data_IF_138736854200
#
_entry.id   IF_138736854200
#
_cell.length_a   1.000
_cell.length_b   1.000
_cell.length_c   1.000
_cell.angle_alpha   90.00
_cell.angle_beta   90.00
_cell.angle_gamma   90.00
#
_symmetry.space_group_name_H-M   'P 1'
#
loop_
_entity.id
_entity.type
_entity.pdbx_description
1 polymer ?
#
# COMPACT_ATOMS: atom_id res chain seq x y z
N UNK A 1 -0.83 4.97 13.98
CA UNK A 1 0.76 4.63 13.98
C UNK A 1 1.00 4.89 15.29
N UNK A 2 1.37 6.61 15.57
CA UNK A 2 1.95 6.53 16.88
C UNK A 2 0.69 6.32 18.22
N UNK A 3 -0.55 5.86 18.33
CA UNK A 3 -1.22 5.35 19.48
C UNK A 3 -0.37 3.96 19.71
N UNK A 4 -0.77 3.49 18.50
CA UNK A 4 0.52 1.49 18.52
C UNK A 4 1.64 1.95 18.73
N UNK A 5 2.61 3.07 18.41
CA UNK A 5 3.66 2.97 18.94
C UNK A 5 3.51 3.15 20.64
N UNK A 6 2.99 3.55 21.05
CA UNK A 6 2.72 3.58 22.78
C UNK A 6 2.01 2.47 23.22
N UNK A 7 1.65 1.56 22.72
CA UNK A 7 1.28 0.16 22.99
C UNK A 7 2.42 -0.87 22.73
N UNK A 8 3.01 -1.00 21.81
CA UNK A 8 4.18 -1.64 21.78
C UNK A 8 5.58 -0.80 22.10
N UNK A 9 6.06 -0.90 23.12
CA UNK A 9 7.23 -0.07 24.29
C UNK A 9 8.34 -0.83 23.64
N UNK A 10 8.49 -2.28 23.10
CA UNK A 10 9.30 -3.13 22.50
C UNK A 10 10.35 -2.60 21.40
N UNK A 11 9.31 -1.89 20.97
CA UNK A 11 10.15 -1.55 19.57
C UNK A 11 10.33 0.14 19.16
N UNK A 12 11.40 0.44 18.59
CA UNK A 12 11.37 1.62 18.86
C UNK A 12 11.41 2.09 17.30
N UNK A 13 10.14 3.30 17.51
CA UNK A 13 9.63 4.10 16.12
C UNK A 13 10.21 5.24 16.05
N UNK A 14 10.67 5.36 15.20
CA UNK A 14 10.81 6.69 14.04
C UNK A 14 9.77 7.12 13.63
N UNK A 15 9.09 8.85 13.58
CA UNK A 15 8.19 9.42 12.40
C UNK A 15 8.62 10.33 12.13
N UNK A 16 8.97 10.62 10.63
CA UNK A 16 9.45 11.12 9.55
C UNK A 16 8.23 11.50 8.72
N UNK A 17 8.75 12.81 8.52
CA UNK A 17 7.75 13.46 7.25
C UNK A 17 8.91 14.87 6.83
N UNK A 18 8.06 15.52 5.71
CA UNK A 18 8.54 17.08 5.26
C UNK A 18 8.29 18.23 6.62
N UNK A 19 7.43 17.86 7.49
CA UNK A 19 6.77 18.86 7.95
C UNK A 19 7.12 18.65 9.15
N UNK A 20 7.50 20.13 9.53
CA UNK A 20 7.40 20.61 11.08
C UNK A 20 7.33 19.28 12.05
N UNK A 21 7.96 19.33 13.29
CA UNK A 21 7.14 18.34 14.45
C UNK A 21 7.71 16.55 14.52
N UNK A 22 8.10 16.09 13.06
CA UNK A 22 9.01 15.01 12.61
C UNK A 22 9.99 14.88 12.33
N UNK A 23 10.80 13.85 12.37
CA UNK A 23 12.14 13.62 12.05
C UNK A 23 11.95 13.74 10.30
N UNK A 24 12.44 14.50 10.36
CA UNK A 24 12.58 15.37 8.66
C UNK A 24 13.49 13.96 7.65
N UNK A 25 12.41 13.61 6.65
CA UNK A 25 12.52 12.73 5.72
C UNK A 25 11.93 12.94 4.30
N UNK A 26 12.56 13.37 3.36
CA UNK A 26 12.06 13.41 2.04
C UNK A 26 11.98 11.88 1.33
N UNK A 27 10.82 11.24 1.10
CA UNK A 27 11.12 10.06 0.20
C UNK A 27 11.57 10.04 -0.98
N UNK A 28 11.10 11.29 -1.84
CA UNK A 28 11.65 11.47 -2.99
C UNK A 28 13.51 11.33 -3.22
N UNK A 29 14.28 11.52 -2.16
CA UNK A 29 15.99 11.38 -1.85
C UNK A 29 16.14 9.99 -1.89
N UNK A 30 16.77 9.28 -2.18
CA UNK A 30 17.07 7.79 -2.16
C UNK A 30 18.41 7.96 -1.46
N UNK A 31 18.89 8.91 -1.29
CA UNK A 31 20.21 8.65 -0.31
C UNK A 31 20.26 9.39 1.04
N UNK A 32 19.04 9.87 1.09
CA UNK A 32 18.54 10.55 2.28
C UNK A 32 17.96 9.08 2.98
N UNK A 33 16.91 8.60 2.14
CA UNK A 33 16.76 7.01 2.82
C UNK A 33 17.30 6.59 3.03
N UNK A 34 18.86 5.90 2.45
CA UNK A 34 19.46 5.24 2.91
C UNK A 34 20.75 5.17 3.88
N UNK A 35 20.77 6.83 4.11
CA UNK A 35 21.15 7.51 5.53
C UNK A 35 20.33 7.27 6.88
N UNK A 36 19.26 7.35 6.45
CA UNK A 36 18.30 7.57 7.84
C UNK A 36 18.09 5.95 8.23
N UNK A 37 18.09 4.53 6.91
CA UNK A 37 17.96 3.52 7.00
C UNK A 37 19.47 3.00 8.22
N UNK A 38 20.70 3.02 7.68
CA UNK A 38 21.56 3.05 8.17
C UNK A 38 22.13 3.43 9.38
N UNK A 39 22.02 4.76 9.92
CA UNK A 39 22.27 5.61 10.93
C UNK A 39 21.57 5.49 11.93
N UNK A 40 19.98 4.91 11.76
CA UNK A 40 19.07 4.58 12.38
C UNK A 40 18.88 3.04 13.01
N UNK A 41 19.53 2.61 12.26
CA UNK A 41 19.26 0.40 12.29
C UNK A 41 17.82 0.25 11.83
N UNK A 42 17.49 0.87 10.79
CA UNK A 42 15.90 0.32 10.36
C UNK A 42 15.69 -0.63 9.79
N UNK A 43 14.95 -1.61 10.45
CA UNK A 43 14.47 -3.26 10.07
C UNK A 43 13.41 -3.35 9.47
N UNK A 44 12.23 -1.81 9.39
CA UNK A 44 11.10 -2.47 9.23
C UNK A 44 10.32 -0.74 8.51
N UNK A 45 9.76 -0.28 7.23
CA UNK A 45 9.58 0.63 7.15
C UNK A 45 8.06 0.56 6.61
N UNK A 46 7.20 1.63 7.09
CA UNK A 46 6.03 1.73 6.73
C UNK A 46 5.75 2.36 6.07
N UNK A 47 5.57 2.61 4.80
CA UNK A 47 5.17 4.04 4.08
C UNK A 47 3.54 4.61 4.05
N UNK A 48 3.14 5.11 4.21
CA UNK A 48 1.88 6.13 4.66
C UNK A 48 1.96 7.16 3.88
N UNK A 49 2.60 7.52 3.18
CA UNK A 49 3.05 8.94 2.31
C UNK A 49 2.92 8.72 1.03
N UNK A 50 1.78 9.65 0.58
CA UNK A 50 1.38 9.55 -0.82
C UNK A 50 0.77 10.94 -1.09
N UNK A 51 0.69 11.15 -2.28
CA UNK A 51 -0.40 12.07 -2.63
C UNK A 51 -1.92 11.59 -3.03
N UNK A 52 -2.93 11.84 -2.27
CA UNK A 52 -3.77 11.63 -1.87
C UNK A 52 -5.01 12.14 -2.36
N UNK A 53 -4.84 13.44 -2.52
CA UNK A 53 -5.66 14.16 -3.83
C UNK A 53 -6.19 13.49 -5.03
N UNK A 54 -7.38 13.19 -5.01
CA UNK A 54 -7.39 12.32 -6.29
C UNK A 54 -8.12 13.16 -7.55
N UNK A 55 -8.88 14.05 -7.78
CA UNK A 55 -9.21 15.24 -8.41
C UNK A 55 -8.01 15.75 -8.68
N UNK A 56 -7.30 16.44 -7.58
CA UNK A 56 -6.08 17.22 -8.08
C UNK A 56 -4.47 16.62 -9.03
N UNK A 57 -4.75 15.11 -8.62
CA UNK A 57 -3.85 14.20 -9.70
C UNK A 57 -4.23 14.00 -10.99
N UNK A 58 -4.91 14.92 -11.66
CA UNK A 58 -5.37 14.84 -12.90
C UNK A 58 -4.43 15.67 -13.64
N UNK A 59 -3.95 16.79 -12.35
CA UNK A 59 -3.23 17.88 -13.36
C UNK A 59 -1.60 17.82 -12.95
N UNK A 60 -1.33 17.20 -11.97
CA UNK A 60 -0.34 17.39 -11.43
C UNK A 60 0.80 16.08 -11.46
N UNK A 61 0.42 15.52 -12.75
CA UNK A 61 1.06 14.57 -12.45
C UNK A 61 2.42 13.73 -12.51
N UNK A 62 3.96 14.19 -12.49
CA UNK A 62 4.52 14.41 -12.65
C UNK A 62 5.22 14.07 -11.22
N UNK A 63 4.71 15.11 -10.03
CA UNK A 63 4.62 14.98 -8.78
C UNK A 63 4.24 13.94 -8.28
N UNK A 64 2.74 13.33 -8.85
CA UNK A 64 1.64 12.54 -8.45
C UNK A 64 2.82 10.85 -8.62
N UNK A 65 3.42 11.42 -9.77
CA UNK A 65 4.52 10.10 -9.74
C UNK A 65 5.53 9.64 -9.64
N UNK A 66 5.81 10.69 -8.68
CA UNK A 66 7.21 10.89 -8.40
C UNK A 66 6.50 10.72 -6.34
N UNK A 67 6.23 10.86 -5.87
CA UNK A 67 5.43 10.67 -5.04
C UNK A 67 5.10 9.18 -5.03
N UNK A 68 4.20 9.08 -5.77
CA UNK A 68 3.40 7.79 -5.51
C UNK A 68 3.68 6.13 -5.76
N UNK A 69 4.91 6.55 -7.22
CA UNK A 69 5.80 5.38 -7.62
C UNK A 69 6.95 5.31 -7.22
N UNK A 70 7.98 6.37 -7.89
CA UNK A 70 9.49 6.44 -7.59
C UNK A 70 9.42 6.04 -6.15
N UNK A 71 9.06 7.34 -5.56
CA UNK A 71 9.30 7.27 -3.95
C UNK A 71 8.90 5.94 -3.13
N UNK A 72 8.25 4.96 -3.52
CA UNK A 72 7.96 3.56 -2.77
C UNK A 72 9.04 2.62 -3.36
N UNK A 73 10.08 3.09 -4.78
CA UNK A 73 10.53 2.11 -5.19
C UNK A 73 11.89 2.59 -4.92
N UNK A 74 12.65 3.52 -4.06
CA UNK A 74 13.65 4.18 -3.18
C UNK A 74 13.56 3.80 -1.82
N UNK A 75 11.96 3.34 -1.61
CA UNK A 75 12.18 2.89 0.00
C UNK A 75 12.02 1.74 0.12
N UNK A 76 11.54 0.84 -1.31
CA UNK A 76 11.98 -0.51 -1.20
C UNK A 76 13.39 -1.15 -1.85
N UNK A 77 14.12 -0.67 -2.18
CA UNK A 77 15.53 -0.50 -2.75
C UNK A 77 16.45 -0.14 -1.22
N UNK A 78 16.57 0.98 -0.42
CA UNK A 78 16.49 1.26 0.75
C UNK A 78 16.53 -0.01 1.93
N UNK A 79 15.69 -0.96 1.45
CA UNK A 79 15.25 -1.50 2.46
C UNK A 79 15.58 -2.96 2.14
N UNK A 80 15.52 -3.42 0.85
CA UNK A 80 16.55 -4.59 0.21
C UNK A 80 18.03 -4.30 0.35
N UNK A 81 18.58 -3.36 0.47
CA UNK A 81 19.86 -3.07 0.88
C UNK A 81 20.35 -3.65 2.35
N UNK A 82 19.65 -3.63 3.07
CA UNK A 82 19.91 -3.92 4.55
C UNK A 82 19.04 -5.09 5.16
N UNK A 83 18.41 -6.28 3.89
CA UNK A 83 17.61 -7.05 4.18
C UNK A 83 16.67 -6.87 5.13
N UNK A 84 16.06 -5.68 5.24
CA UNK A 84 14.56 -5.22 6.05
C UNK A 84 13.21 -5.34 5.36
N UNK A 85 12.07 -5.42 6.04
CA UNK A 85 10.56 -4.93 5.41
C UNK A 85 10.03 -3.82 4.96
N UNK A 86 9.67 -3.57 3.69
CA UNK A 86 8.70 -2.57 3.78
C UNK A 86 6.99 -2.96 3.50
N UNK A 87 6.76 -2.34 4.57
CA UNK A 87 4.79 -2.32 4.45
C UNK A 87 4.79 -1.16 3.56
N UNK A 88 3.92 -0.89 2.83
CA UNK A 88 2.92 0.15 1.32
C UNK A 88 2.09 0.21 1.51
N UNK A 89 1.45 1.09 1.87
CA UNK A 89 -0.46 1.57 1.90
C UNK A 89 -0.41 2.01 0.71
N UNK A 90 -1.60 0.98 -0.18
CA UNK A 90 -1.83 1.71 -1.33
C UNK A 90 -3.41 1.52 -1.33
N UNK A 91 -4.17 1.60 -2.35
CA UNK A 91 -5.38 1.78 -2.57
C UNK A 91 -6.41 1.03 -3.67
N UNK A 92 -7.83 0.96 -2.98
CA UNK A 92 -8.80 0.49 -4.10
C UNK A 92 -8.65 0.77 -5.47
N UNK A 93 -8.34 2.45 -5.65
CA UNK A 93 -8.23 2.87 -6.87
C UNK A 93 -7.52 2.44 -7.92
N UNK A 94 -6.42 1.42 -7.81
CA UNK A 94 -5.85 0.46 -8.65
C UNK A 94 -6.91 -0.35 -8.92
N UNK A 95 -8.21 -0.43 -9.19
CA UNK A 95 -9.62 -1.42 -9.72
C UNK A 95 -10.32 0.07 -10.27
N UNK A 96 -11.38 -0.21 -10.80
CA UNK A 96 -12.40 0.76 -11.14
C UNK A 96 -12.75 0.68 -12.79
N UNK A 97 -11.83 0.68 -13.41
CA UNK A 97 -11.92 -0.09 -15.06
C UNK A 97 -12.65 -0.82 -15.58
N UNK A 98 -13.51 -1.99 -14.71
CA UNK A 98 -13.77 -3.11 -14.88
C UNK A 98 -15.12 -2.82 -13.91
N UNK A 99 -16.43 -3.41 -14.50
CA UNK A 99 -17.87 -3.51 -14.09
C UNK A 99 -17.65 -4.77 -12.66
N UNK A 100 -16.96 -4.72 -11.78
CA UNK A 100 -16.83 -5.45 -10.73
C UNK A 100 -18.30 -5.63 -10.02
N UNK A 101 -18.47 -6.87 -9.72
CA UNK A 101 -19.64 -7.05 -8.53
C UNK A 101 -20.05 -8.42 -7.47
N UNK A 102 -18.54 -8.36 -7.47
CA UNK A 102 -17.88 -9.36 -6.65
C UNK A 102 -16.64 -8.48 -5.72
N UNK A 103 -16.23 -9.18 -4.79
CA UNK A 103 -14.82 -8.41 -3.71
C UNK A 103 -13.78 -8.59 -4.87
N UNK A 104 -13.08 -7.56 -5.18
CA UNK A 104 -11.87 -7.46 -5.82
C UNK A 104 -10.41 -8.29 -4.70
N UNK A 105 -10.17 -9.28 -5.23
CA UNK A 105 -9.02 -9.75 -5.24
C UNK A 105 -7.57 -9.51 -5.60
N UNK A 106 -6.79 -9.80 -4.58
CA UNK A 106 -4.94 -9.05 -5.28
C UNK A 106 -4.44 -9.82 -5.93
N UNK A 107 -4.92 -10.89 -6.92
CA UNK A 107 -4.42 -11.51 -7.88
C UNK A 107 -5.14 -10.84 -9.01
N UNK A 108 -6.36 -10.16 -9.49
CA UNK A 108 -6.60 -9.42 -9.72
C UNK A 108 -5.96 -8.18 -10.75
N UNK A 109 -5.74 -8.37 -12.16
CA UNK A 109 -5.20 -7.38 -12.61
C UNK A 109 -5.68 -6.04 -12.60
N UNK A 110 -5.00 -4.92 -12.03
CA UNK A 110 -5.22 -3.71 -11.98
C UNK A 110 -5.46 -2.80 -13.43
N UNK A 111 -6.71 -2.41 -12.81
CA UNK A 111 -7.92 -1.39 -14.17
C UNK A 111 -8.16 0.01 -13.48
N UNK A 112 -6.83 0.87 -13.30
CA UNK A 112 -7.45 2.45 -12.58
C UNK A 112 -7.97 3.31 -13.70
N UNK A 113 -8.85 4.05 -13.38
CA UNK A 113 -9.56 5.11 -13.88
C UNK A 113 -9.00 6.25 -14.11
N UNK A 114 -7.72 6.65 -13.62
CA UNK A 114 -7.12 8.06 -12.97
C UNK A 114 -6.01 7.85 -12.73
N UNK A 115 -4.87 9.26 -12.74
CA UNK A 115 -3.85 9.42 -12.35
C UNK A 115 -3.44 8.61 -11.09
N UNK A 116 -3.69 8.86 -10.03
CA UNK A 116 -3.89 8.55 -8.66
C UNK A 116 -3.81 7.08 -8.77
N UNK A 117 -5.27 6.46 -8.95
CA UNK A 117 -4.89 4.85 -9.12
C UNK A 117 -3.73 4.23 -10.17
N UNK A 118 -3.74 4.86 -10.95
CA UNK A 118 -2.63 4.76 -12.23
C UNK A 118 -1.26 4.41 -11.28
N UNK A 119 -0.76 5.92 -10.66
CA UNK A 119 0.18 5.64 -10.18
C UNK A 119 0.58 5.02 -9.27
N UNK A 120 -0.31 4.59 -8.23
CA UNK A 120 -0.55 3.69 -6.89
C UNK A 120 -0.01 2.30 -7.64
N UNK A 121 -0.86 2.05 -8.67
CA UNK A 121 -0.64 0.78 -9.31
C UNK A 121 1.00 0.63 -10.06
N UNK A 122 1.54 1.96 -10.29
CA UNK A 122 3.06 1.85 -10.03
C UNK A 122 3.94 1.53 -9.56
N UNK A 123 3.61 2.36 -8.03
CA UNK A 123 4.17 2.34 -7.24
C UNK A 123 4.68 0.58 -6.85
N UNK A 124 3.40 -0.23 -6.68
CA UNK A 124 3.50 -1.57 -6.44
C UNK A 124 3.77 -2.55 -7.35
N UNK A 125 4.07 -1.85 -8.71
CA UNK A 125 4.77 -2.71 -9.89
C UNK A 125 6.05 -2.32 -9.57
N UNK A 126 6.93 -0.96 -8.77
CA UNK A 126 8.30 -0.52 -8.97
C UNK A 126 8.97 -1.36 -7.67
N UNK A 127 7.88 -1.62 -6.38
CA UNK A 127 8.16 -2.30 -5.45
C UNK A 127 8.78 -3.63 -5.25
N UNK A 128 7.41 -4.51 -6.31
CA UNK A 128 7.39 -5.92 -7.00
C UNK A 128 9.11 -6.18 -7.62
N UNK A 129 9.51 -5.32 -8.85
CA UNK A 129 10.48 -5.00 -9.22
C UNK A 129 11.69 -5.05 -8.32
N UNK A 130 12.15 -4.25 -7.49
CA UNK A 130 12.94 -4.37 -6.82
C UNK A 130 13.51 -5.85 -5.66
N UNK A 131 12.43 -7.07 -5.98
CA UNK A 131 12.49 -7.67 -5.28
C UNK A 131 12.97 -8.11 -4.02
N UNK A 132 12.86 -7.28 -2.91
CA UNK A 132 13.16 -7.57 -1.36
C UNK A 132 12.12 -7.87 -0.81
N UNK A 133 12.09 -7.62 0.43
CA UNK A 133 10.76 -8.10 1.27
C UNK A 133 10.36 -6.74 1.72
N UNK A 134 8.69 -7.01 1.09
CA UNK A 134 7.77 -6.92 1.25
C UNK A 134 6.61 -6.94 1.70
N UNK A 135 5.40 -5.76 2.22
CA UNK A 135 3.83 -6.17 2.33
C UNK A 135 3.31 -4.51 1.65
N UNK A 136 2.58 -5.34 0.56
CA UNK A 136 1.52 -3.90 0.05
C UNK A 136 0.21 -4.47 0.31
N UNK A 137 -0.06 -3.20 0.87
CA UNK A 137 -1.83 -3.45 1.94
C UNK A 137 -2.57 -2.03 1.09
N UNK A 138 -3.83 -2.58 0.04
CA UNK A 138 -4.61 -1.96 -0.57
C UNK A 138 -5.45 -1.98 0.32
N UNK A 139 -6.08 -0.62 0.57
CA UNK A 139 -7.12 0.25 1.68
C UNK A 139 -8.17 1.35 0.54
N UNK A 140 -9.41 1.02 1.02
CA UNK A 140 -10.69 1.81 0.38
C UNK A 140 -11.05 2.81 1.75
N UNK A 141 -11.29 4.01 1.68
CA UNK A 141 -12.37 4.79 2.36
C UNK A 141 -11.66 5.11 3.67
N UNK A 142 -10.49 5.59 3.80
CA UNK A 142 -9.53 5.70 5.28
C UNK A 142 -9.77 6.75 5.74
N UNK A 143 -10.77 6.74 6.92
CA UNK A 143 -10.88 7.51 8.27
C UNK A 143 -10.20 7.93 9.54
N UNK A 144 -9.96 8.54 10.05
CA UNK A 144 -9.66 8.71 11.98
C UNK A 144 -9.86 9.81 12.05
N UNK A 145 -10.24 10.42 13.66
CA UNK A 145 -9.99 11.08 14.38
C UNK A 145 -8.91 12.36 13.76
N UNK A 146 -7.96 12.05 13.50
CA UNK A 146 -6.71 12.62 13.12
C UNK A 146 -6.95 13.31 11.67
N UNK A 147 -6.22 14.25 10.87
CA UNK A 147 -6.82 15.06 9.79
C UNK A 147 -7.84 15.37 9.09
N UNK A 148 -7.54 15.60 7.65
CA UNK A 148 -9.27 15.88 7.21
C UNK A 148 -9.67 14.47 6.44
N UNK A 149 -10.78 14.03 6.59
CA UNK A 149 -11.27 12.71 5.75
C UNK A 149 -12.65 13.32 5.82
N UNK A 150 -13.55 12.15 5.19
CA UNK A 150 -14.23 12.39 4.79
C UNK A 150 -15.65 11.66 6.46
N UNK A 151 -15.24 11.41 7.41
CA UNK A 151 -16.25 11.34 8.45
C UNK A 151 -16.57 12.67 8.92
N UNK A 152 -15.15 13.38 9.17
CA UNK A 152 -15.25 14.82 9.55
C UNK A 152 -15.61 15.89 8.83
N UNK A 153 -16.13 15.82 7.58
CA UNK A 153 -16.50 16.84 6.67
C UNK A 153 -17.91 16.36 7.02
N UNK A 154 -18.82 14.95 7.14
CA UNK A 154 -19.77 14.82 7.12
C UNK A 154 -20.45 15.25 8.26
N UNK A 155 -19.32 14.95 9.56
CA UNK A 155 -20.34 15.83 10.73
C UNK A 155 -20.19 16.58 10.66
N UNK A 156 -19.37 17.73 10.48
CA UNK A 156 -19.68 19.35 10.16
C UNK A 156 -21.02 19.59 9.43
N UNK A 157 -21.02 18.83 8.46
CA UNK A 157 -22.25 18.87 7.27
C UNK A 157 -23.35 19.21 7.83
N UNK A 158 -23.48 17.67 8.40
CA UNK A 158 -25.12 17.09 9.18
C UNK A 158 -25.42 17.86 10.07
N UNK A 159 -23.95 18.45 10.79
CA UNK A 159 -24.68 19.59 11.89
C UNK A 159 -25.10 20.71 11.27
N UNK A 160 -24.25 20.96 10.60
CA UNK A 160 -24.35 23.19 9.84
C UNK A 160 -25.96 22.96 8.49
N UNK A 161 -26.12 22.02 7.63
CA UNK A 161 -26.81 22.26 6.62
C UNK A 161 -27.96 21.29 6.74
N UNK A 162 -29.09 22.60 6.37
CA UNK A 162 -30.49 21.70 6.80
C UNK A 162 -30.94 20.63 5.57
N UNK A 163 -30.31 20.50 4.56
CA UNK A 163 -30.61 19.34 3.71
C UNK A 163 -29.20 19.17 2.98
N UNK A 164 -28.31 18.14 2.83
CA UNK A 164 -27.37 17.31 2.15
C UNK A 164 -27.93 16.29 1.00
N UNK A 165 -27.14 15.95 -0.65
CA UNK A 165 -27.44 15.51 -1.20
C UNK A 165 -25.72 14.39 -1.51
N UNK A 166 -26.18 12.53 -1.05
CA UNK A 166 -24.59 12.04 -0.85
C UNK A 166 -25.47 10.67 -2.25
N UNK A 167 -24.35 10.92 -2.33
CA UNK A 167 -24.00 9.68 -3.63
C UNK A 167 -24.12 8.07 -3.32
N UNK A 168 -25.15 7.43 -3.91
CA UNK A 168 -25.32 6.20 -2.90
C UNK A 168 -25.04 4.92 -3.88
N UNK A 169 -24.91 5.21 -5.26
CA UNK A 169 -24.61 4.13 -6.52
C UNK A 169 -23.04 3.81 -6.33
N UNK A 170 -22.06 4.82 -5.31
CA UNK A 170 -20.96 4.05 -5.16
C UNK A 170 -20.45 3.21 -4.09
N UNK A 171 -19.99 1.91 -4.17
CA UNK A 171 -20.16 1.15 -2.97
C UNK A 171 -19.10 0.63 -2.80
N UNK A 172 -18.43 0.12 -1.31
CA UNK A 172 -16.92 0.21 -0.93
C UNK A 172 -17.07 -0.24 -0.03
N UNK A 173 -15.74 -0.57 1.29
CA UNK A 173 -16.12 -0.58 2.56
C UNK A 173 -15.28 0.64 2.89
N UNK A 174 -15.58 1.48 4.59
CA UNK A 174 -14.87 2.02 5.06
C UNK A 174 -13.76 1.26 6.21
N UNK A 175 -12.58 2.12 5.68
CA UNK A 175 -11.79 1.19 7.13
C UNK A 175 -11.26 2.77 8.29
N UNK A 176 -11.43 2.30 9.18
CA UNK A 176 -10.78 2.81 10.41
C UNK A 176 -9.34 2.70 9.86
N UNK A 177 -8.71 3.84 10.56
CA UNK A 177 -7.01 4.07 10.43
C UNK A 177 -6.57 3.21 11.81
N UNK A 178 -7.34 3.24 12.78
CA UNK A 178 -6.79 2.50 14.10
C UNK A 178 -6.79 1.11 13.83
N UNK A 179 -8.16 0.63 12.93
CA UNK A 179 -7.86 -0.75 12.94
C UNK A 179 -6.92 -1.09 11.64
N UNK A 180 -6.19 -0.33 10.80
CA UNK A 180 -5.67 -0.84 9.89
C UNK A 180 -4.19 -0.85 10.91
N UNK A 181 -4.04 0.30 11.17
CA UNK A 181 -2.50 -0.03 12.13
C UNK A 181 -2.32 -0.90 13.59
N UNK A 182 -3.47 -1.41 13.57
CA UNK A 182 -3.49 -2.78 14.54
C UNK A 182 -2.80 -3.89 13.85
N UNK A 183 -3.50 -4.07 12.50
CA UNK A 183 -3.17 -5.26 11.61
C UNK A 183 -1.69 -4.83 11.22
N UNK A 184 -1.03 -3.76 10.88
CA UNK A 184 0.20 -3.43 10.66
C UNK A 184 1.11 -4.10 11.46
N UNK A 185 0.84 -3.63 12.90
CA UNK A 185 1.23 -3.95 13.82
C UNK A 185 1.54 -5.21 14.08
N UNK A 186 0.46 -6.15 13.85
CA UNK A 186 0.53 -7.51 13.70
C UNK A 186 1.78 -7.64 12.93
N UNK A 187 1.58 -7.60 11.44
CA UNK A 187 2.50 -7.91 10.45
C UNK A 187 3.69 -7.87 10.97
N UNK A 188 4.15 -6.78 11.49
CA UNK A 188 5.68 -6.44 12.22
C UNK A 188 6.25 -7.19 12.92
N UNK A 189 4.84 -7.94 14.18
CA UNK A 189 5.49 -9.07 14.98
C UNK A 189 4.94 -9.90 14.55
N UNK A 190 4.64 -11.00 13.31
CA UNK A 190 4.82 -11.80 12.17
C UNK A 190 6.23 -11.24 11.52
N UNK A 191 6.61 -11.11 10.87
CA UNK A 191 7.77 -10.81 10.13
C UNK A 191 9.22 -10.77 10.92
N UNK A 192 8.94 -9.63 12.55
CA UNK A 192 10.15 -10.23 13.74
C UNK A 192 10.68 -11.89 14.09
N UNK A 193 9.21 -12.60 14.25
CA UNK A 193 8.70 -13.94 14.27
C UNK A 193 9.83 -14.98 12.99
N UNK A 194 9.96 -14.46 12.17
CA UNK A 194 10.73 -15.06 10.70
C UNK A 194 11.72 -15.40 10.92
N UNK A 195 11.86 -17.35 11.00
CA UNK A 195 13.20 -17.34 11.69
C UNK A 195 14.32 -17.72 10.11
N UNK A 196 13.48 -17.21 8.73
CA UNK A 196 14.23 -17.02 7.53
C UNK A 196 14.72 -15.75 7.99
N UNK A 197 14.47 -14.79 8.66
CA UNK A 197 15.55 -13.44 8.16
C UNK A 197 16.17 -13.54 9.60
N UNK A 198 17.93 -12.99 9.01
CA UNK A 198 19.25 -13.08 9.78
C UNK A 198 18.66 -12.89 10.66
N UNK A 199 19.43 -12.81 11.96
CA UNK A 199 19.26 -12.34 12.91
C UNK A 199 20.09 -10.90 12.92
N UNK A 200 18.85 -9.69 13.46
CA UNK A 200 19.14 -8.18 13.47
C UNK A 200 20.76 -8.89 14.68
N UNK A 201 21.82 -8.74 14.10
CA UNK A 201 23.15 -8.18 14.76
C UNK A 201 23.15 -6.87 15.10
N UNK A 202 22.38 -6.33 16.51
CA UNK A 202 22.03 -5.68 17.45
C UNK A 202 23.80 -5.15 17.28
N UNK A 203 23.59 -3.76 16.26
CA UNK A 203 24.87 -2.83 16.30
C UNK A 203 26.29 -3.64 15.42
N UNK A 204 26.35 -3.59 14.08
CA UNK A 204 27.52 -4.85 13.56
C UNK A 204 27.25 -3.67 11.84
N UNK A 205 27.90 -2.35 11.88
CA UNK A 205 28.39 -2.23 10.38
C UNK A 205 29.01 -3.25 10.07
N UNK A 206 28.84 -4.05 8.64
CA UNK A 206 29.48 -4.59 7.76
C UNK A 206 30.86 -4.59 7.29
N UNK A 207 31.64 -5.27 8.51
CA UNK A 207 33.29 -5.29 8.35
C UNK A 207 33.72 -5.32 6.69
N UNK A 208 34.71 -4.32 6.70
CA UNK A 208 35.13 -4.52 5.30
C UNK A 208 35.77 -5.47 4.52
N UNK A 209 36.02 -6.82 5.47
CA UNK A 209 36.68 -8.15 5.45
C UNK A 209 35.62 -8.49 4.77
N UNK A 210 33.95 -8.81 5.06
CA UNK A 210 33.01 -9.50 4.15
C UNK A 210 32.49 -8.89 2.75
N UNK A 211 32.98 -8.18 2.37
CA UNK A 211 32.92 -7.26 1.42
C UNK A 211 34.00 -7.23 0.36
N UNK A 212 34.97 -8.13 0.94
CA UNK A 212 36.13 -8.74 -0.23
C UNK A 212 36.29 -9.92 -0.50
N UNK A 213 35.12 -10.66 0.57
CA UNK A 213 34.75 -12.32 0.18
C UNK A 213 33.93 -12.05 -0.92
N UNK A 214 32.87 -11.25 -0.75
CA UNK A 214 31.90 -11.17 -1.62
C UNK A 214 32.44 -10.89 -3.21
N UNK A 215 33.54 -10.02 -3.41
CA UNK A 215 34.22 -9.95 -4.08
C UNK A 215 34.94 -10.55 -5.13
N UNK A 216 35.65 -11.31 -4.38
CA UNK A 216 36.87 -12.69 -4.42
C UNK A 216 36.03 -13.59 -5.71
N UNK A 217 34.19 -13.94 -4.70
CA UNK A 217 33.75 -14.78 -5.55
C UNK A 217 33.18 -14.66 -7.07
N UNK A 218 32.89 -13.61 -7.29
CA UNK A 218 32.86 -12.43 -8.34
C UNK A 218 33.83 -12.61 -9.35
N UNK A 219 35.24 -12.37 -9.13
CA UNK A 219 36.17 -12.65 -10.30
C UNK A 219 36.91 -14.03 -10.53
N UNK A 220 36.15 -14.89 -9.95
CA UNK A 220 36.84 -16.15 -10.65
C UNK A 220 35.30 -17.08 -11.79
N UNK A 221 34.67 -15.95 -12.26
CA UNK A 221 33.52 -16.62 -13.31
C UNK A 221 33.59 -16.09 -14.65
N UNK A 222 34.50 -15.07 -14.78
CA UNK A 222 35.02 -14.66 -15.92
C UNK A 222 35.89 -15.17 -16.56
N UNK A 223 36.38 -15.48 -17.43
CA UNK A 223 37.42 -16.80 -18.65
C UNK A 223 36.72 -16.30 -19.72
N UNK A 224 37.29 -15.68 -20.44
CA UNK A 224 36.61 -15.45 -22.21
C UNK A 224 37.47 -16.24 -22.89
N UNK A 225 36.25 -17.43 -24.03
CA UNK A 225 37.14 -18.21 -24.69
C UNK A 225 36.85 -17.48 -26.34
N UNK A 226 37.91 -17.40 -27.18
CA UNK A 226 37.58 -16.82 -28.14
C UNK A 226 36.57 -17.12 -29.32
N UNK A 227 36.66 -16.08 -30.40
CA UNK A 227 35.86 -15.58 -31.22
C UNK A 227 35.83 -17.29 -32.49
N UNK A 228 34.76 -16.89 -33.04
CA UNK A 228 34.76 -17.95 -34.29
C UNK A 228 33.78 -17.36 -35.30
N UNK A 229 34.26 -16.98 -36.27
CA UNK A 229 33.06 -16.42 -37.43
C UNK A 229 32.58 -17.39 -37.80
N UNK A 230 31.11 -17.06 -38.51
CA UNK A 230 30.90 -17.05 -40.38
C UNK A 230 29.54 -16.73 -40.30
N UNK A 231 30.14 -15.99 -42.16
CA UNK A 231 28.54 -15.59 -42.52
C UNK A 231 27.74 -16.42 -43.64
N UNK A 232 26.60 -15.87 -44.08
CA UNK A 232 25.49 -15.93 -43.93
C UNK A 232 24.76 -17.12 -44.72
N UNK A 233 23.71 -17.39 -44.71
CA UNK A 233 22.57 -18.32 -45.52
C UNK A 233 21.34 -18.39 -45.82
N UNK A 234 21.03 -17.73 -46.56
CA UNK A 234 19.28 -17.43 -46.87
C UNK A 234 18.36 -18.61 -46.83
N UNK A 235 17.23 -18.58 -46.65
CA UNK A 235 15.89 -19.40 -46.89
C UNK A 235 14.72 -19.18 -46.11
N UNK A 236 13.69 -19.15 -46.57
CA UNK A 236 12.38 -18.37 -46.32
C UNK A 236 11.35 -19.42 -46.03
N UNK A 237 10.42 -19.25 -45.28
CA UNK A 237 8.86 -19.80 -45.73
C UNK A 237 8.38 -20.24 -44.20
N UNK A 238 7.34 -19.33 -43.79
CA UNK A 238 5.76 -19.39 -43.27
C UNK A 238 5.95 -20.64 -42.13
N UNK A 239 4.87 -20.25 -41.19
CA UNK A 239 4.12 -21.12 -40.43
C UNK A 239 3.91 -21.22 -39.03
N UNK A 240 2.68 -20.11 -38.37
CA UNK A 240 1.85 -20.94 -37.45
C UNK A 240 2.62 -20.23 -36.12
N UNK A 241 1.73 -19.18 -35.89
CA UNK A 241 1.46 -19.21 -34.10
C UNK A 241 0.56 -20.64 -33.48
N UNK A 242 1.83 -20.21 -32.46
CA UNK A 242 1.14 -21.26 -31.46
C UNK A 242 1.33 -20.86 -30.37
N UNK A 243 -0.05 -20.41 -29.95
CA UNK A 243 -0.49 -20.07 -28.26
C UNK A 243 0.32 -21.03 -27.68
N UNK A 244 1.12 -20.68 -26.68
CA UNK A 244 2.06 -21.49 -25.44
C UNK A 244 1.45 -21.27 -24.15
N UNK A 245 -0.26 -21.62 -24.25
CA UNK A 245 -0.43 -22.07 -23.20
C UNK A 245 0.45 -22.90 -21.83
N UNK A 246 1.25 -22.40 -20.96
CA UNK A 246 1.38 -23.17 -19.40
C UNK A 246 2.17 -22.16 -18.33
N UNK A 247 1.09 -22.27 -17.78
CA UNK A 247 1.02 -22.27 -16.53
C UNK A 247 1.76 -23.17 -16.12
N UNK A 248 3.43 -23.01 -15.71
CA UNK A 248 4.40 -23.25 -14.73
C UNK A 248 4.92 -22.70 -13.88
N UNK A 249 4.11 -22.91 -12.22
CA UNK A 249 4.38 -21.89 -11.44
C UNK A 249 6.58 -22.11 -11.55
N UNK A 250 7.15 -20.14 -11.68
CA UNK A 250 8.54 -20.38 -11.22
C UNK A 250 9.20 -20.64 -10.28
N UNK A 251 9.55 -21.69 -10.27
CA UNK A 251 10.25 -22.54 -8.89
C UNK A 251 11.28 -21.67 -8.20
N UNK A 252 11.44 -21.78 -6.96
CA UNK A 252 11.76 -20.90 -6.23
C UNK A 252 13.63 -21.10 -6.43
N UNK A 253 14.12 -22.11 -6.98
CA UNK A 253 15.53 -21.60 -7.16
C UNK A 253 16.14 -20.67 -7.54
N UNK A 254 16.79 -20.35 -7.13
CA UNK A 254 17.73 -18.85 -7.66
C UNK A 254 17.83 -17.54 -6.44
N UNK A 255 16.94 -17.54 -5.44
CA UNK A 255 17.16 -16.54 -4.62
C UNK A 255 17.86 -16.74 -3.65
N UNK A 256 18.97 -15.83 -3.86
CA UNK A 256 20.50 -15.89 -3.01
C UNK A 256 20.18 -14.79 -2.02
N UNK A 257 19.35 -14.56 -1.80
CA UNK A 257 18.75 -13.80 0.16
C UNK A 257 17.49 -14.20 0.85
N UNK A 258 17.21 -14.74 1.93
CA UNK A 258 15.78 -15.08 2.69
C UNK A 258 15.04 -13.77 2.33
N UNK A 259 14.17 -13.72 1.50
CA UNK A 259 13.30 -12.68 1.34
C UNK A 259 12.18 -13.34 2.43
N UNK A 260 11.41 -12.67 3.08
CA UNK A 260 10.28 -12.83 4.07
C UNK A 260 8.94 -13.07 3.36
N UNK A 261 8.97 -14.94 3.83
CA UNK A 261 8.26 -15.67 2.95
C UNK A 261 6.72 -15.60 2.94
N UNK A 262 6.38 -14.25 3.74
CA UNK A 262 5.04 -14.01 4.13
C UNK A 262 5.13 -12.46 2.46
N UNK A 263 6.04 -12.23 1.91
CA UNK A 263 5.92 -11.18 1.19
C UNK A 263 5.16 -10.75 -0.07
N UNK A 264 4.21 -9.71 -0.24
CA UNK A 264 2.96 -9.97 -1.00
C UNK A 264 2.43 -8.52 -1.33
N UNK A 265 1.50 -8.74 -2.14
CA UNK A 265 0.16 -7.72 -1.74
C UNK A 265 -1.54 -8.10 -1.23
N UNK A 266 -2.31 -7.46 -0.29
CA UNK A 266 -2.61 -7.72 0.39
C UNK A 266 -3.94 -6.44 0.56
N UNK A 267 -5.42 -7.13 1.21
CA UNK A 267 -6.16 -6.32 1.20
C UNK A 267 -6.70 -6.20 2.34
N UNK A 268 -6.95 -4.78 2.41
CA UNK A 268 -7.40 -4.56 3.92
C UNK A 268 -8.23 -3.37 4.60
N UNK A 269 -9.25 -3.70 4.51
CA UNK A 269 -10.85 -2.83 4.91
C UNK A 269 -11.65 -3.06 6.16
N UNK A 270 -12.17 -2.42 6.55
CA UNK A 270 -13.45 -3.25 7.68
C UNK A 270 -14.31 -4.41 7.34
N UNK A 271 -14.91 -4.90 7.89
CA UNK A 271 -16.02 -5.76 7.36
C UNK A 271 -17.54 -5.24 7.13
N UNK A 272 -17.68 -5.80 6.13
CA UNK A 272 -19.21 -5.29 5.83
C UNK A 272 -18.85 -4.54 4.56
N UNK A 273 -19.79 -4.01 4.20
CA UNK A 273 -20.30 -2.96 2.78
C UNK A 273 -21.27 -1.99 3.08
N UNK A 274 -21.21 -0.56 2.39
CA UNK A 274 -22.09 0.30 2.19
C UNK A 274 -21.49 1.20 1.20
N UNK A 275 -22.76 2.33 0.96
CA UNK A 275 -22.53 3.34 -0.38
C UNK A 275 -21.86 4.69 0.71
N UNK A 276 -21.37 5.70 -0.07
CA UNK A 276 -21.08 6.85 0.73
C UNK A 276 -22.61 7.48 1.60
N UNK A 277 -24.12 6.85 1.12
CA UNK A 277 -25.01 7.51 0.98
C UNK A 277 -25.51 6.69 2.90
N UNK A 278 -25.22 5.29 2.67
CA UNK A 278 -25.34 4.82 4.27
C UNK A 278 -23.88 5.06 4.76
N UNK A 279 -23.09 5.38 4.68
CA UNK A 279 -22.06 5.61 5.67
C UNK A 279 -22.19 6.62 6.21
N UNK A 280 -22.80 7.87 5.48
CA UNK A 280 -22.92 9.36 6.25
C UNK A 280 -24.52 9.32 6.54
N UNK A 281 -25.15 8.66 6.81
CA UNK A 281 -26.45 8.36 7.35
C UNK A 281 -25.97 7.73 8.85
N UNK A 282 -25.34 6.68 8.89
CA UNK A 282 -24.22 6.24 10.03
C UNK A 282 -23.79 7.23 10.86
N UNK A 283 -23.03 8.44 9.99
CA UNK A 283 -21.92 9.21 10.94
C UNK A 283 -23.26 9.94 11.63
N UNK A 284 -24.43 10.61 10.75
CA UNK A 284 -25.14 11.48 11.75
C UNK A 284 -26.45 11.20 12.50
N UNK A 285 -26.08 9.55 12.71
CA UNK A 285 -26.94 8.91 13.70
C UNK A 285 -26.32 8.30 14.94
N UNK A 286 -24.73 8.80 14.55
CA UNK A 286 -24.29 8.00 16.02
C UNK A 286 -23.75 9.83 16.68
N UNK A 287 -23.51 10.77 15.69
CA UNK A 287 -23.42 11.73 16.02
C UNK A 287 -24.38 12.86 16.85
N UNK A 288 -25.89 12.16 16.63
CA UNK A 288 -26.91 12.63 16.79
C UNK A 288 -27.49 13.72 16.27
N UNK A 289 -26.62 13.82 14.85
CA UNK A 289 -27.21 15.15 13.92
C UNK A 289 -28.50 14.49 13.36
N UNK A 290 -29.87 14.67 13.86
CA UNK A 290 -31.04 14.44 13.77
C UNK A 290 -31.59 15.48 12.44
N UNK A 291 -30.93 16.52 12.15
CA UNK A 291 -31.94 17.87 12.25
C UNK A 291 -31.68 18.10 10.09
N UNK A 292 -30.35 17.48 9.45
CA UNK A 292 -29.67 17.43 8.16
C UNK A 292 -30.90 16.39 7.72
N UNK A 293 -31.42 16.46 6.56
CA UNK A 293 -32.13 15.94 5.66
C UNK A 293 -31.40 15.21 4.28
N UNK A 294 -30.76 14.46 4.87
CA UNK A 294 -29.51 13.78 3.88
C UNK A 294 -30.63 12.70 2.72
N UNK A 295 -30.19 12.89 1.48
CA UNK A 295 -30.80 12.49 0.45
C UNK A 295 -30.04 11.98 -0.37
N UNK A 296 -29.75 10.27 -1.11
CA UNK A 296 -29.49 9.88 -2.17
C UNK A 296 -29.59 10.46 -3.34
N UNK A 297 -28.23 10.71 -3.72
CA UNK A 297 -28.24 10.77 -5.57
C UNK A 297 -27.75 10.33 -6.05
N UNK A 298 -27.13 10.21 -7.29
CA UNK A 298 -26.53 9.28 -8.41
C UNK A 298 -25.16 10.04 -8.80
N UNK A 299 -24.09 9.36 -8.97
CA UNK A 299 -23.01 10.05 -8.98
C UNK A 299 -22.80 10.75 -10.58
N UNK A 300 -23.61 10.87 -11.40
CA UNK A 300 -24.47 11.64 -12.28
C UNK A 300 -24.77 13.27 -12.47
N UNK A 301 -25.36 13.38 -11.02
CA UNK A 301 -25.55 14.17 -10.58
C UNK A 301 -24.31 15.02 -9.51
N UNK A 302 -23.10 14.21 -9.57
CA UNK A 302 -21.94 14.58 -8.39
C UNK A 302 -20.88 14.65 -9.55
N UNK A 303 -20.67 15.96 -10.15
CA UNK A 303 -19.84 15.74 -11.72
C UNK A 303 -18.37 15.68 -10.54
N UNK A 304 -17.59 14.78 -10.90
CA UNK A 304 -16.06 14.91 -10.91
C UNK A 304 -15.21 14.59 -11.95
N UNK A 305 -13.59 15.43 -11.85
CA UNK A 305 -13.18 14.86 -13.33
C UNK A 305 -12.37 13.55 -13.27
N UNK A 306 -12.16 12.76 -12.34
CA UNK A 306 -12.26 11.70 -12.45
C UNK A 306 -13.47 10.60 -12.36
N UNK A 307 -13.38 9.20 -13.42
CA UNK A 307 -14.88 8.40 -12.86
C UNK A 307 -14.18 7.70 -11.80
N UNK A 308 -14.48 7.48 -10.72
CA UNK A 308 -14.53 6.92 -9.35
C UNK A 308 -15.50 5.24 -9.41
N UNK A 309 -14.73 4.37 -8.95
CA UNK A 309 -14.99 2.57 -9.13
C UNK A 309 -16.53 2.95 -8.68
N UNK A 310 -17.26 2.07 -9.23
CA UNK A 310 -19.30 2.19 -8.84
C UNK A 310 -18.98 1.18 -7.60
N UNK A 311 -17.65 0.43 -7.76
CA UNK A 311 -18.02 -0.84 -6.94
C UNK A 311 -16.00 -1.26 -6.56
N UNK A 312 -15.98 -0.91 -4.86
CA UNK A 312 -14.85 -0.79 -4.40
C UNK A 312 -14.32 -2.06 -3.92
N UNK A 313 -15.64 -2.59 -3.54
CA UNK A 313 -15.04 -4.02 -1.89
C UNK A 313 -14.01 -4.76 -2.44
N UNK A 314 -13.44 -4.95 -1.28
CA UNK A 314 -12.13 -5.51 -1.31
C UNK A 314 -12.10 -6.81 -0.72
N UNK A 315 -11.69 -8.15 -0.91
CA UNK A 315 -11.71 -9.36 -0.40
C UNK A 315 -10.42 -9.36 0.54
N UNK A 316 -11.26 -9.84 1.94
CA UNK A 316 -9.89 -9.79 2.82
C UNK A 316 -8.92 -11.18 2.95
N UNK A 317 -9.68 -11.87 2.59
CA UNK A 317 -9.36 -13.51 3.05
C UNK A 317 -7.79 -13.68 3.47
N UNK A 318 -7.31 -13.37 2.39
CA UNK A 318 -5.46 -13.78 2.20
C UNK A 318 -4.94 -13.25 3.64
N UNK A 319 -5.55 -11.32 3.54
CA UNK A 319 -4.92 -11.44 4.98
C UNK A 319 -5.45 -11.64 6.29
N UNK A 320 -6.48 -11.96 6.31
CA UNK A 320 -6.78 -13.14 7.40
C UNK A 320 -6.56 -13.95 7.94
N UNK A 321 -6.23 -14.53 6.96
CA UNK A 321 -5.66 -16.74 6.99
C UNK A 321 -4.14 -16.19 6.96
N UNK A 322 -3.71 -15.37 6.41
CA UNK A 322 -1.92 -15.55 6.41
C UNK A 322 -1.12 -14.54 7.76
N UNK A 323 -2.05 -14.01 8.42
CA UNK A 323 -1.72 -13.03 9.38
C UNK A 323 -2.93 -13.38 10.59
N UNK A 324 -3.50 -14.49 10.84
CA UNK A 324 -4.63 -14.90 11.79
C UNK A 324 -5.53 -13.43 12.28
N UNK A 325 -5.70 -12.52 11.38
CA UNK A 325 -6.48 -11.47 12.11
C UNK A 325 -8.14 -11.53 11.64
N UNK A 326 -8.75 -10.72 13.07
CA UNK A 326 -9.75 -10.41 13.28
C UNK A 326 -10.23 -8.94 12.88
N UNK A 327 -10.98 -8.60 11.69
CA UNK A 327 -11.11 -7.56 11.32
C UNK A 327 -12.92 -7.19 11.94
N UNK A 328 -12.85 -5.86 12.59
CA UNK A 328 -14.09 -5.21 13.07
C UNK A 328 -14.70 -5.48 11.44
N UNK A 329 -16.47 -5.21 12.34
CA UNK A 329 -17.47 -4.30 11.25
C UNK A 329 -17.53 -2.99 11.21
N UNK A 330 -17.49 -2.43 9.99
CA UNK A 330 -17.14 -1.11 9.34
C UNK A 330 -17.83 -0.19 10.59
N UNK A 331 -18.91 -0.47 10.71
CA UNK A 331 -20.25 0.26 11.81
C UNK A 331 -19.58 0.52 12.97
N UNK A 332 -18.99 -0.89 13.74
CA UNK A 332 -18.45 -0.56 15.07
C UNK A 332 -17.34 0.06 15.30
N UNK A 333 -16.27 -0.14 14.51
CA UNK A 333 -14.95 0.69 14.18
C UNK A 333 -15.59 2.69 13.58
N UNK A 334 -16.49 2.85 13.50
CA UNK A 334 -17.23 4.32 12.89
C UNK A 334 -17.67 4.45 14.39
N UNK A 335 -18.46 4.04 15.30
CA UNK A 335 -18.72 4.28 16.60
C UNK A 335 -17.20 4.61 17.56
N UNK A 336 -16.32 3.23 17.53
CA UNK A 336 -15.36 3.89 18.14
C UNK A 336 -14.47 5.14 17.82
N UNK A 337 -14.14 5.04 16.58
CA UNK A 337 -14.06 6.52 15.60
C UNK A 337 -15.06 7.55 16.61
N UNK A 338 -15.91 8.01 16.41
CA UNK A 338 -16.66 9.21 16.95
C UNK A 338 -16.55 9.07 18.47
N UNK A 339 -16.39 8.06 19.23
CA UNK A 339 -16.27 8.13 20.89
C UNK A 339 -14.93 8.93 20.88
N UNK A 340 -13.76 8.45 20.01
CA UNK A 340 -12.70 9.15 20.52
C UNK A 340 -12.60 10.73 19.82
N UNK A 341 -12.87 11.00 18.54
CA UNK A 341 -13.26 12.62 18.57
C UNK A 341 -14.21 13.15 19.46
N UNK A 342 -14.75 12.73 20.13
CA UNK A 342 -15.56 13.35 21.32
C UNK A 342 -14.94 13.44 22.66
N UNK A 343 -13.60 12.68 22.80
CA UNK A 343 -12.44 13.00 24.03
C UNK A 343 -11.66 13.81 23.66
N UNK A 344 -11.36 13.89 22.11
CA UNK A 344 -9.98 14.66 22.00
C UNK A 344 -10.58 16.28 21.62
#
# INVERSE_FOLDING_TARGET
MQNIAKQHTEHKYIFTDVCDGYTHLDITNLDAIRKMVAEQHVDCIVNCAAWTNVDAAETAGDIVETLNAKAPEYLAKAMKEVGGLLIHISSDYVFGGDPYNTPCREDQKGTPTGVYGLTKLHGEQNIQAVDGSYIIIRTSWLYSEYGKNFVKTMLNLTATKPQLKVVFDQVGTPTYAGDLANAIATIIEDYKKDPSQPPLERGGVPTAEKQQETQQVNSKLVSPSPLGFLSPGNGGTEGGIKTIEDGRGLSSEGRGEACYSKSGIYHFSNEGVCSWYDFTKAIAQIAGNTSCDIQPCHSSEFPSPVTRPSYSVLDKTKIKETFNLSIPYWLDSLRKCEEHLLSL
#
